data_IF_899998809070
#
_entry.id   IF_899998809070
#
_cell.length_a   1.000
_cell.length_b   1.000
_cell.length_c   1.000
_cell.angle_alpha   90.00
_cell.angle_beta   90.00
_cell.angle_gamma   90.00
#
_symmetry.space_group_name_H-M   'P 1'
#
loop_
_entity.id
_entity.type
_entity.pdbx_description
1 polymer ?
#
# COMPACT_ATOMS: atom_id res chain seq x y z
N UNK A 1 -19.85 -4.39 -4.70
CA UNK A 1 -19.63 -4.89 -3.25
C UNK A 1 -21.17 -5.41 -3.03
N UNK A 2 -20.63 -6.74 -2.08
CA UNK A 2 -21.40 -7.65 -1.48
C UNK A 2 -21.30 -7.54 0.08
N UNK A 3 -22.55 -7.94 0.30
CA UNK A 3 -22.40 -8.87 2.14
C UNK A 3 -22.40 -10.14 2.17
N UNK A 4 -21.44 -10.63 3.00
CA UNK A 4 -21.18 -11.63 2.91
C UNK A 4 -21.31 -12.42 5.22
N UNK A 5 -22.49 -13.53 4.75
CA UNK A 5 -22.56 -13.58 5.92
C UNK A 5 -21.81 -15.02 6.75
N UNK A 6 -21.36 -15.00 7.47
CA UNK A 6 -19.94 -16.72 7.75
C UNK A 6 -20.18 -16.46 9.42
N UNK A 7 -21.26 -17.54 9.61
CA UNK A 7 -21.86 -17.62 11.06
C UNK A 7 -22.82 -16.68 11.28
N UNK A 8 -21.99 -15.72 12.71
CA UNK A 8 -22.32 -14.78 13.49
C UNK A 8 -21.87 -13.18 12.71
N UNK A 9 -20.55 -13.69 11.74
CA UNK A 9 -20.02 -12.50 11.46
C UNK A 9 -20.58 -12.14 10.25
N UNK A 10 -20.90 -10.37 9.91
CA UNK A 10 -21.06 -9.49 9.04
C UNK A 10 -19.69 -9.29 8.24
N UNK A 11 -19.49 -9.59 6.95
CA UNK A 11 -18.29 -8.82 6.05
C UNK A 11 -18.90 -8.42 5.06
N UNK A 12 -18.10 -7.30 4.40
CA UNK A 12 -18.22 -6.75 3.02
C UNK A 12 -17.59 -7.59 2.13
N UNK A 13 -17.63 -7.79 0.67
CA UNK A 13 -16.65 -8.16 -0.10
C UNK A 13 -16.47 -7.26 -1.05
N UNK A 14 -15.20 -7.10 -1.08
CA UNK A 14 -15.08 -5.81 -2.36
C UNK A 14 -14.78 -6.59 -3.63
N UNK A 15 -15.73 -6.30 -4.92
CA UNK A 15 -15.76 -7.24 -6.26
C UNK A 15 -14.50 -6.44 -7.06
N UNK A 16 -13.16 -5.76 -6.55
CA UNK A 16 -11.71 -5.21 -7.31
C UNK A 16 -11.91 -5.45 -8.70
N UNK A 17 -11.86 -5.26 -9.67
CA UNK A 17 -11.58 -5.24 -10.99
C UNK A 17 -9.88 -4.88 -11.46
N UNK A 18 -9.58 -6.02 -11.71
CA UNK A 18 -7.99 -6.73 -11.86
C UNK A 18 -7.46 -5.46 -13.17
N UNK A 19 -8.32 -5.15 -14.36
CA UNK A 19 -7.95 -4.03 -15.24
C UNK A 19 -7.92 -2.69 -14.70
N UNK A 20 -9.19 -2.37 -13.86
CA UNK A 20 -8.95 -1.31 -13.10
C UNK A 20 -7.77 -0.75 -12.38
N UNK A 21 -7.35 -1.80 -11.38
CA UNK A 21 -6.02 -1.66 -10.78
C UNK A 21 -5.05 -1.09 -11.14
N UNK A 22 -4.76 -2.13 -12.60
CA UNK A 22 -3.87 -2.19 -13.74
C UNK A 22 -3.63 -0.94 -14.12
N UNK A 23 -4.97 -0.30 -14.83
CA UNK A 23 -4.96 0.89 -15.20
C UNK A 23 -4.54 2.31 -13.78
N UNK A 24 -4.76 2.06 -12.93
CA UNK A 24 -4.28 2.79 -11.70
C UNK A 24 -3.17 2.78 -11.43
N UNK A 25 -2.02 1.92 -11.43
CA UNK A 25 -1.37 1.61 -11.31
C UNK A 25 0.00 2.18 -12.53
N UNK A 26 -0.40 1.52 -13.97
CA UNK A 26 0.27 2.59 -14.70
C UNK A 26 0.12 3.80 -14.96
N UNK A 27 -1.44 4.30 -14.53
CA UNK A 27 -1.07 5.84 -14.12
C UNK A 27 -0.34 6.74 -13.41
N UNK A 28 -0.09 5.94 -12.32
CA UNK A 28 0.79 6.20 -11.18
C UNK A 28 2.84 5.87 -11.31
N UNK A 29 2.64 4.92 -12.79
CA UNK A 29 3.92 5.57 -13.37
C UNK A 29 4.90 3.88 -12.77
N UNK A 30 4.07 3.01 -12.52
CA UNK A 30 4.28 1.85 -11.75
C UNK A 30 3.63 0.34 -13.31
N UNK A 31 4.88 -0.25 -13.36
CA UNK A 31 4.91 -1.98 -14.37
C UNK A 31 3.65 -2.87 -12.87
N UNK A 32 2.93 -3.84 -13.02
CA UNK A 32 2.26 -3.89 -12.32
C UNK A 32 1.77 -5.89 -12.72
N UNK A 33 2.46 -6.49 -11.91
CA UNK A 33 1.96 -8.13 -11.89
C UNK A 33 0.65 -8.47 -10.89
N UNK A 34 -0.39 -9.01 -11.13
CA UNK A 34 -1.60 -9.04 -10.51
C UNK A 34 -1.78 -10.56 -10.08
N UNK A 35 -2.03 -10.51 -8.79
CA UNK A 35 -2.72 -12.50 -8.69
C UNK A 35 -4.09 -12.22 -8.00
N UNK A 36 -5.19 -12.15 -8.71
CA UNK A 36 -6.63 -12.07 -7.83
C UNK A 36 -6.77 -13.13 -7.43
N UNK A 37 -6.58 -13.61 -5.75
CA UNK A 37 -7.23 -14.33 -5.19
C UNK A 37 -8.74 -14.20 -4.80
N UNK A 38 -9.55 -15.51 -4.13
CA UNK A 38 -10.61 -15.34 -3.69
C UNK A 38 -10.82 -14.03 -2.15
N UNK A 39 -9.91 -14.27 -1.51
CA UNK A 39 -10.30 -12.90 -0.13
C UNK A 39 -8.72 -11.54 -0.47
N UNK A 40 -8.44 -11.77 -1.30
CA UNK A 40 -6.60 -10.52 -1.27
C UNK A 40 -6.39 -10.59 -3.24
N UNK A 41 -6.09 -9.44 -3.35
CA UNK A 41 -5.55 -8.78 -4.65
C UNK A 41 -3.85 -8.29 -4.15
N UNK A 42 -3.39 -9.50 -5.21
CA UNK A 42 -1.75 -8.85 -4.62
C UNK A 42 -1.14 -8.79 -5.53
N UNK A 43 -0.55 -7.19 -5.83
CA UNK A 43 0.07 -6.41 -7.01
C UNK A 43 1.31 -6.47 -6.38
N UNK A 44 2.27 -7.07 -7.13
CA UNK A 44 3.68 -6.72 -7.30
C UNK A 44 4.27 -5.12 -8.65
N UNK A 45 4.69 -4.28 -7.91
CA UNK A 45 4.57 -2.88 -8.65
C UNK A 45 5.85 -2.85 -8.79
N UNK A 46 6.40 -2.37 -9.86
CA UNK A 46 8.11 -2.11 -9.64
C UNK A 46 7.56 -0.59 -10.98
N UNK A 47 8.55 0.69 -10.57
CA UNK A 47 8.67 1.78 -10.82
C UNK A 47 9.87 1.52 -12.04
N UNK A 48 10.00 0.79 -13.01
CA UNK A 48 11.32 0.68 -13.80
C UNK A 48 11.42 2.11 -14.57
N UNK A 49 11.27 3.05 -15.15
CA UNK A 49 11.01 4.04 -15.70
C UNK A 49 12.30 5.05 -14.82
N UNK A 50 12.11 4.63 -13.06
CA UNK A 50 12.67 5.61 -12.24
C UNK A 50 14.27 5.25 -11.65
N UNK A 51 14.83 6.29 -11.30
CA UNK A 51 16.38 6.20 -11.37
C UNK A 51 16.44 6.49 -10.02
N UNK A 52 15.74 7.30 -9.10
CA UNK A 52 15.90 7.05 -7.45
C UNK A 52 14.41 5.94 -6.81
N UNK A 53 15.03 5.65 -5.76
CA UNK A 53 13.83 4.63 -5.01
C UNK A 53 12.88 5.22 -4.39
N UNK A 54 11.35 4.79 -4.62
CA UNK A 54 10.25 4.67 -3.67
C UNK A 54 10.44 5.71 -2.51
N UNK A 55 9.84 6.88 -2.31
CA UNK A 55 9.69 7.62 -1.11
C UNK A 55 8.96 6.96 -0.32
N UNK A 56 9.60 5.42 0.25
CA UNK A 56 9.17 4.99 1.27
C UNK A 56 10.49 5.52 2.64
N UNK A 57 10.10 6.28 3.48
CA UNK A 57 10.93 6.61 4.51
C UNK A 57 10.80 6.04 5.99
N UNK A 58 11.98 6.29 6.55
CA UNK A 58 12.15 5.55 7.59
C UNK A 58 11.22 7.27 8.75
N UNK A 59 10.05 7.31 9.43
CA UNK A 59 9.48 7.95 10.37
C UNK A 59 10.25 8.69 11.72
N UNK A 60 11.11 7.79 12.11
CA UNK A 60 12.06 7.69 13.27
C UNK A 60 13.05 8.59 12.91
N UNK A 61 13.61 8.63 11.62
CA UNK A 61 14.79 9.18 10.89
C UNK A 61 14.67 11.04 11.89
N UNK A 62 15.37 11.64 12.35
CA UNK A 62 14.84 12.94 12.33
C UNK A 62 15.35 13.94 11.41
N UNK A 63 15.83 13.45 9.91
CA UNK A 63 15.98 13.94 8.96
C UNK A 63 14.65 14.22 8.13
N UNK A 64 13.82 13.56 8.36
CA UNK A 64 12.58 12.97 8.03
C UNK A 64 11.47 13.79 8.52
N UNK A 65 11.36 14.74 9.80
CA UNK A 65 10.36 15.03 10.63
C UNK A 65 9.71 16.08 9.59
N UNK A 66 10.28 16.96 8.66
CA UNK A 66 9.37 17.91 7.70
C UNK A 66 8.93 17.13 6.89
N UNK A 67 9.30 15.82 6.72
CA UNK A 67 8.64 15.29 5.31
C UNK A 67 7.37 14.30 6.04
N UNK A 68 7.66 13.94 7.51
CA UNK A 68 6.58 13.25 7.90
C UNK A 68 5.26 13.54 8.38
N UNK A 69 5.32 15.35 8.83
CA UNK A 69 3.91 15.47 9.11
C UNK A 69 3.29 16.12 7.66
N UNK A 70 3.94 15.89 6.74
CA UNK A 70 3.07 16.01 5.70
C UNK A 70 2.81 15.00 4.73
N UNK A 71 3.06 13.85 5.12
CA UNK A 71 2.69 12.46 4.95
C UNK A 71 1.49 12.18 4.72
N UNK A 72 0.38 11.99 3.81
CA UNK A 72 -0.94 11.47 3.80
C UNK A 72 -1.23 9.94 3.96
N UNK A 73 -0.04 8.81 3.63
CA UNK A 73 -0.13 7.61 4.38
C UNK A 73 1.35 7.53 5.48
N UNK A 74 1.00 6.07 6.27
CA UNK A 74 2.03 5.92 7.30
C UNK A 74 1.61 4.47 7.34
N UNK A 75 2.40 3.66 6.99
CA UNK A 75 2.79 2.51 6.70
C UNK A 75 3.30 1.60 8.36
N UNK A 76 2.87 0.77 8.90
CA UNK A 76 2.77 0.27 9.86
C UNK A 76 4.16 -0.67 9.92
N UNK A 77 5.51 -0.66 10.26
CA UNK A 77 7.00 -1.52 9.56
C UNK A 77 6.55 -2.68 10.32
N UNK A 78 5.61 -3.28 11.40
CA UNK A 78 5.93 -4.21 11.76
C UNK A 78 4.84 -4.94 11.27
N UNK A 79 3.92 -4.84 10.17
CA UNK A 79 2.92 -5.57 9.99
C UNK A 79 2.73 -5.39 8.26
N UNK A 80 3.28 -3.85 7.83
CA UNK A 80 2.73 -3.79 6.59
C UNK A 80 1.99 -2.82 6.27
N UNK A 81 0.84 -2.88 7.48
CA UNK A 81 -0.51 -2.24 7.13
C UNK A 81 -0.34 -0.63 7.01
N UNK A 82 -1.14 -0.34 5.54
CA UNK A 82 -1.00 1.14 5.20
C UNK A 82 -2.38 1.78 6.01
N UNK A 83 -2.22 2.28 6.78
CA UNK A 83 -2.46 2.88 8.30
C UNK A 83 -4.24 3.22 7.47
N UNK A 84 -5.37 2.84 8.26
CA UNK A 84 -6.22 2.89 7.92
C UNK A 84 -6.93 3.03 6.68
N UNK A 85 -5.94 1.80 5.82
CA UNK A 85 -7.01 1.66 5.11
C UNK A 85 -6.82 -0.13 4.68
N UNK A 86 -7.55 -0.87 3.70
CA UNK A 86 -7.36 -2.27 3.25
C UNK A 86 -6.00 -2.92 2.61
N UNK A 87 -5.10 -1.77 2.77
CA UNK A 87 -3.84 -2.15 2.05
C UNK A 87 -2.69 -2.87 3.30
N UNK A 88 -2.23 -3.36 2.32
CA UNK A 88 -1.05 -4.23 3.07
C UNK A 88 0.18 -3.55 2.39
N UNK A 89 1.45 -3.36 2.59
CA UNK A 89 3.05 -2.69 1.42
C UNK A 89 3.97 -3.88 2.31
N UNK A 90 4.50 -4.79 1.50
CA UNK A 90 5.70 -5.36 1.71
C UNK A 90 7.00 -4.49 0.99
N UNK A 91 8.16 -4.83 1.12
CA UNK A 91 9.37 -4.65 0.37
C UNK A 91 9.48 -5.97 -0.98
N UNK A 92 9.63 -5.67 -2.40
CA UNK A 92 9.91 -6.98 -3.43
C UNK A 92 11.67 -7.11 -2.73
N UNK A 93 11.96 -8.66 -2.51
CA UNK A 93 13.11 -8.25 -2.48
C UNK A 93 14.14 -8.88 -3.57
N UNK A 94 15.32 -8.95 -3.87
CA UNK A 94 16.21 -9.05 -5.06
C UNK A 94 16.61 -10.80 -4.38
N UNK A 95 17.47 -11.06 -5.23
CA UNK A 95 18.09 -12.42 -5.49
C UNK A 95 18.98 -13.03 -4.32
N UNK A 96 19.55 -11.56 -3.87
CA UNK A 96 19.89 -11.30 -2.32
C UNK A 96 19.56 -11.12 -1.16
N UNK A 97 18.31 -11.59 -1.37
CA UNK A 97 17.31 -10.64 -0.08
C UNK A 97 16.96 -9.59 0.50
N UNK A 98 17.52 -8.50 -0.35
CA UNK A 98 17.52 -7.56 -0.59
C UNK A 98 16.47 -6.81 -0.98
N UNK A 99 16.28 -5.71 -0.40
CA UNK A 99 15.23 -5.22 -1.09
C UNK A 99 15.44 -3.98 -1.78
N UNK A 100 14.11 -4.20 -2.90
CA UNK A 100 14.39 -3.43 -4.47
C UNK A 100 13.60 -2.15 -4.33
N UNK A 101 14.92 -0.98 -4.60
CA UNK A 101 14.63 0.13 -4.20
C UNK A 101 13.27 0.80 -4.86
N UNK A 102 13.18 -0.04 -6.16
CA UNK A 102 12.24 0.67 -6.70
C UNK A 102 10.62 -0.12 -7.52
N UNK A 103 10.74 -0.85 -5.99
CA UNK A 103 9.32 -2.35 -6.08
C UNK A 103 9.05 -2.49 -4.78
N UNK A 104 7.81 -2.42 -4.75
CA UNK A 104 6.95 -3.06 -3.45
C UNK A 104 5.74 -4.19 -4.08
N UNK A 105 5.53 -5.04 -2.80
CA UNK A 105 4.18 -5.51 -3.27
C UNK A 105 3.31 -4.97 -2.42
N UNK A 106 1.87 -4.68 -3.26
CA UNK A 106 0.87 -4.34 -2.20
C UNK A 106 -0.05 -5.34 -2.16
N UNK A 107 -0.70 -5.58 -1.16
CA UNK A 107 -1.67 -6.72 -0.92
C UNK A 107 -2.80 -5.57 -0.72
N UNK A 108 -4.37 -6.50 -1.00
CA UNK A 108 -5.52 -5.55 -1.02
C UNK A 108 -6.30 -6.28 -0.86
N UNK A 109 -7.40 -6.00 0.90
CA UNK A 109 -7.89 -6.94 1.21
C UNK A 109 -9.35 -7.10 0.55
N UNK A 110 -10.26 -8.23 0.19
CA UNK A 110 -11.32 -8.01 -0.23
C UNK A 110 -12.44 -8.14 0.80
N UNK A 111 -12.29 -9.35 1.59
CA UNK A 111 -13.32 -9.33 2.48
C UNK A 111 -12.65 -8.70 4.21
N UNK A 112 -13.43 -7.42 4.26
CA UNK A 112 -13.71 -7.07 5.30
C UNK A 112 -14.69 -6.48 6.38
N UNK A 113 -14.78 -6.40 7.46
CA UNK A 113 -15.58 -6.92 8.17
C UNK A 113 -16.59 -5.54 8.55
N UNK A 114 -18.00 -5.55 8.15
CA UNK A 114 -19.14 -5.07 7.63
C UNK A 114 -18.94 -3.19 8.89
N UNK A 115 -18.24 -3.50 9.70
CA UNK A 115 -18.24 -2.26 10.49
C UNK A 115 -17.11 -1.55 10.19
N UNK A 116 -16.43 -2.13 9.05
CA UNK A 116 -15.10 -1.11 8.58
C UNK A 116 -15.65 -0.11 7.65
N UNK A 117 -14.57 0.97 8.13
CA UNK A 117 -15.05 2.45 8.31
C UNK A 117 -13.93 3.21 7.98
N UNK A 118 -13.63 3.71 7.02
CA UNK A 118 -12.81 4.86 6.68
C UNK A 118 -12.62 5.95 7.93
N UNK A 119 -11.40 6.80 7.83
CA UNK A 119 -11.76 7.99 8.62
C UNK A 119 -12.69 9.01 8.33
N UNK A 120 -13.22 9.37 9.23
CA UNK A 120 -14.52 10.56 9.30
C UNK A 120 -16.03 9.32 8.73
N UNK A 121 -15.39 8.23 9.37
CA UNK A 121 -16.81 7.20 9.27
C UNK A 121 -17.72 6.70 7.72
N UNK A 122 -16.39 7.24 6.71
CA UNK A 122 -16.99 6.89 5.18
C UNK A 122 -17.10 5.65 4.86
N UNK A 123 -18.13 5.10 4.21
CA UNK A 123 -18.41 3.58 3.91
C UNK A 123 -17.05 3.49 2.82
N UNK A 124 -16.52 2.38 2.64
CA UNK A 124 -15.45 2.12 1.88
C UNK A 124 -16.28 1.18 0.33
N UNK A 125 -15.91 2.02 -0.82
CA UNK A 125 -16.79 0.98 -1.49
C UNK A 125 -15.52 0.54 -2.86
N UNK A 126 -15.40 0.20 -3.51
CA UNK A 126 -14.64 0.05 -4.89
C UNK A 126 -14.42 0.80 -5.69
N UNK A 127 -14.55 1.93 -5.71
CA UNK A 127 -14.09 3.36 -6.39
C UNK A 127 -13.29 4.07 -5.36
N UNK A 128 -13.55 4.39 -4.01
CA UNK A 128 -12.79 4.54 -2.95
C UNK A 128 -11.77 4.06 -3.05
N UNK A 129 -11.38 2.53 -2.73
CA UNK A 129 -10.41 1.97 -3.02
C UNK A 129 -9.57 1.98 -3.86
N UNK A 130 -10.11 2.08 -5.32
CA UNK A 130 -9.46 3.11 -6.33
C UNK A 130 -9.02 4.29 -6.24
N UNK A 131 -9.37 5.01 -5.73
CA UNK A 131 -8.98 6.52 -5.64
C UNK A 131 -7.65 6.63 -4.44
N UNK A 132 -7.93 5.37 -3.40
CA UNK A 132 -6.66 5.40 -2.21
C UNK A 132 -5.47 4.59 -2.67
N UNK A 133 -5.53 3.77 -3.52
CA UNK A 133 -4.81 3.49 -4.36
C UNK A 133 -3.98 4.06 -5.32
N UNK A 134 -4.67 4.90 -6.01
CA UNK A 134 -4.12 5.85 -6.93
C UNK A 134 -3.08 6.71 -5.63
N UNK A 135 -4.01 7.40 -4.82
CA UNK A 135 -3.17 8.50 -3.73
C UNK A 135 -2.22 7.74 -3.66
N UNK A 136 -2.28 6.89 -2.92
CA UNK A 136 -1.11 5.66 -2.57
C UNK A 136 0.41 5.74 -3.20
N UNK A 137 -0.08 4.98 -4.21
CA UNK A 137 0.89 5.03 -5.66
C UNK A 137 1.73 6.10 -5.71
N UNK A 138 0.99 7.50 -5.75
CA UNK A 138 1.40 8.58 -6.22
C UNK A 138 2.20 9.26 -4.85
N UNK A 139 1.94 8.69 -3.96
CA UNK A 139 2.62 9.19 -2.20
C UNK A 139 3.77 8.61 -2.67
N UNK A 140 4.39 7.16 -3.06
CA UNK A 140 5.52 6.64 -3.42
C UNK A 140 6.31 6.99 -4.22
N UNK A 141 5.62 7.87 -5.44
CA UNK A 141 6.50 7.93 -6.22
C UNK A 141 6.81 10.33 -6.09
N UNK A 142 6.27 10.65 -5.42
CA UNK A 142 6.09 12.18 -5.89
C UNK A 142 5.90 12.93 -4.44
N UNK A 143 5.67 12.19 -3.39
CA UNK A 143 5.60 13.12 -1.82
C UNK A 143 6.06 11.87 -0.90
N UNK A 144 6.15 11.06 -0.35
CA UNK A 144 6.72 10.18 0.14
C UNK A 144 5.79 9.65 1.15
N UNK A 145 5.71 8.26 1.44
CA UNK A 145 5.04 7.69 2.47
C UNK A 145 6.05 7.00 3.64
N UNK A 146 5.52 7.01 5.01
CA UNK A 146 6.25 7.44 6.30
C UNK A 146 6.12 5.68 6.98
N UNK A 147 7.35 5.08 7.13
CA UNK A 147 7.76 3.71 7.81
C UNK A 147 7.55 4.08 9.18
N UNK A 148 6.48 3.96 9.64
CA UNK A 148 6.36 3.91 11.28
C UNK A 148 6.88 2.63 12.04
N UNK A 149 7.78 2.61 13.07
CA UNK A 149 8.53 1.43 13.64
C UNK A 149 9.70 0.67 12.86
N UNK A 150 10.81 0.43 13.49
CA UNK A 150 11.79 -0.43 12.59
C UNK A 150 11.36 -1.74 13.00
N UNK A 151 11.28 -2.64 11.83
CA UNK A 151 10.97 -3.99 11.81
C UNK A 151 10.59 -4.53 9.95
N UNK A 152 9.88 -5.22 10.02
CA UNK A 152 9.73 -6.03 8.37
C UNK A 152 9.78 -5.30 6.79
N UNK A 153 9.24 -4.60 7.05
CA UNK A 153 9.27 -3.08 5.70
C UNK A 153 9.97 -2.60 6.21
N UNK A 154 11.27 -2.34 5.17
CA UNK A 154 12.31 -1.45 5.41
C UNK A 154 12.49 -0.75 4.27
N UNK A 155 12.49 0.94 5.00
CA UNK A 155 12.99 1.78 4.00
C UNK A 155 13.85 1.92 2.70
N UNK A 156 13.19 2.29 1.76
CA UNK A 156 13.52 2.45 0.43
C UNK A 156 14.62 3.90 0.13
N UNK A 157 13.97 4.82 0.70
CA UNK A 157 14.55 6.13 0.65
C UNK A 157 14.96 7.09 2.07
N UNK A 158 15.53 7.50 2.22
CA UNK A 158 16.44 8.07 3.10
C UNK A 158 17.93 7.47 3.64
N UNK A 159 18.10 7.21 4.85
CA UNK A 159 19.50 7.07 5.04
C UNK A 159 18.98 5.76 5.02
N UNK A 160 19.26 4.73 4.84
CA UNK A 160 18.60 3.25 4.84
C UNK A 160 20.14 2.29 5.47
N UNK A 161 21.26 2.87 5.77
CA UNK A 161 22.47 2.52 6.06
C UNK A 161 21.88 2.04 8.00
N UNK A 162 21.92 0.65 8.01
CA UNK A 162 21.65 0.25 9.80
C UNK A 162 22.37 -1.21 9.23
#
# INVERSE_FOLDING_TARGET
>A
MQVLQAGEHKFIFLELDAETITTVAKQAGFDIKIKDGARTLVAELTAAGRQSPLLLFDAADPANLGWFSRCQFYVDGRTGAVMQTPMQLANQLDRGGKPQSQAVRLTITKELPASYRLPGKQPLTEQVVYALLYNFLNALTKTGVAVCGASIVKPLAGRTEG
#
